data_IF_496275856261
#
_entry.id   IF_496275856261
#
_cell.length_a   1.000
_cell.length_b   1.000
_cell.length_c   1.000
_cell.angle_alpha   90.00
_cell.angle_beta   90.00
_cell.angle_gamma   90.00
#
_symmetry.space_group_name_H-M   'P 1'
#
loop_
_entity.id
_entity.type
_entity.pdbx_description
1 polymer ?
#
# COMPACT_ATOMS: atom_id res chain seq x y z
N UNK A 1 14.48 18.52 -16.29
CA UNK A 1 15.70 17.73 -16.45
C UNK A 1 16.74 19.04 -16.01
N UNK A 2 16.66 19.48 -14.59
CA UNK A 2 17.24 20.53 -14.28
C UNK A 2 18.34 20.17 -13.47
N UNK A 3 19.54 20.45 -13.60
CA UNK A 3 20.64 19.86 -12.95
C UNK A 3 21.42 21.26 -12.43
N UNK A 4 21.00 22.32 -11.52
CA UNK A 4 21.33 23.30 -10.97
C UNK A 4 20.36 24.35 -9.76
N UNK A 5 20.47 25.30 -9.32
CA UNK A 5 20.12 25.84 -8.20
C UNK A 5 18.58 25.79 -8.52
N UNK A 6 18.09 25.79 -9.65
CA UNK A 6 16.79 25.70 -9.79
C UNK A 6 15.99 24.50 -9.77
N UNK A 7 16.46 23.23 -9.43
CA UNK A 7 15.42 22.44 -9.66
C UNK A 7 13.99 22.54 -8.84
N UNK A 8 13.29 22.39 -9.92
CA UNK A 8 11.73 22.52 -9.58
C UNK A 8 11.56 21.69 -8.89
N UNK A 9 11.07 21.92 -7.36
CA UNK A 9 10.34 21.10 -6.48
C UNK A 9 8.85 21.47 -6.63
N UNK A 10 8.12 20.08 -6.95
CA UNK A 10 6.79 20.00 -7.08
C UNK A 10 5.98 19.56 -5.58
N UNK A 11 5.76 20.31 -4.88
CA UNK A 11 4.94 19.88 -3.84
C UNK A 11 3.94 20.56 -4.03
N UNK A 12 2.74 19.30 -3.64
CA UNK A 12 0.92 19.30 -4.01
C UNK A 12 1.05 19.47 -5.11
N UNK A 13 -0.74 19.58 -5.72
CA UNK A 13 -1.29 19.64 -6.22
C UNK A 13 -1.30 21.63 -6.34
N UNK A 14 -1.58 22.22 -7.39
CA UNK A 14 -1.41 23.35 -7.78
C UNK A 14 -2.10 23.33 -9.15
N UNK A 15 -3.50 24.65 -9.37
CA UNK A 15 -4.32 25.08 -10.01
C UNK A 15 -5.03 24.03 -11.12
N UNK A 16 -6.01 22.86 -10.45
CA UNK A 16 -6.49 21.75 -10.26
C UNK A 16 -7.50 22.26 -11.05
N UNK A 17 -8.37 23.39 -10.99
CA UNK A 17 -9.60 23.82 -11.73
C UNK A 17 -9.18 24.03 -12.87
N UNK A 18 -8.07 25.04 -13.21
CA UNK A 18 -7.30 25.21 -14.58
C UNK A 18 -7.29 24.27 -15.10
N UNK A 19 -6.46 22.98 -14.51
CA UNK A 19 -5.97 21.93 -15.35
C UNK A 19 -7.73 21.11 -15.53
N UNK A 20 -8.64 21.11 -14.82
CA UNK A 20 -9.55 20.42 -15.14
C UNK A 20 -10.68 20.98 -15.92
N UNK A 21 -10.32 22.22 -16.33
CA UNK A 21 -11.11 22.99 -17.60
C UNK A 21 -10.45 22.97 -18.93
N UNK A 22 -9.32 23.19 -19.24
CA UNK A 22 -7.71 22.61 -19.90
C UNK A 22 -8.21 21.31 -20.49
N UNK A 23 -8.24 20.51 -19.55
CA UNK A 23 -8.64 19.06 -20.20
C UNK A 23 -10.48 18.57 -20.74
N UNK A 24 -11.34 19.44 -19.83
CA UNK A 24 -12.53 19.04 -20.15
C UNK A 24 -12.96 19.31 -22.13
N UNK A 25 -12.27 19.09 -23.17
CA UNK A 25 -12.63 19.37 -24.57
C UNK A 25 -11.91 18.29 -24.81
N UNK A 26 -10.87 17.66 -24.42
CA UNK A 26 -10.90 16.61 -24.95
C UNK A 26 -10.34 14.90 -23.76
N UNK A 27 -10.67 15.19 -22.11
CA UNK A 27 -10.95 14.06 -21.70
C UNK A 27 -12.74 14.18 -21.48
N UNK A 28 -13.32 12.92 -21.60
CA UNK A 28 -14.51 12.63 -20.56
C UNK A 28 -14.05 11.39 -19.86
N UNK A 29 -14.59 12.44 -19.06
CA UNK A 29 -14.55 11.27 -17.61
C UNK A 29 -16.03 11.07 -16.69
N UNK A 30 -16.10 9.63 -16.70
CA UNK A 30 -17.35 8.86 -16.15
C UNK A 30 -17.17 8.39 -14.94
N UNK A 31 -17.05 9.17 -13.42
CA UNK A 31 -17.61 8.13 -12.39
C UNK A 31 -18.57 6.67 -12.42
N UNK A 32 -17.92 5.90 -12.01
CA UNK A 32 -18.65 4.15 -11.84
C UNK A 32 -20.24 4.82 -11.20
N UNK A 33 -20.13 5.40 -9.63
CA UNK A 33 -21.03 6.24 -9.46
C UNK A 33 -22.19 7.06 -10.28
N UNK A 34 -21.83 7.37 -11.15
CA UNK A 34 -22.81 8.38 -12.01
C UNK A 34 -23.49 7.20 -13.26
N UNK A 35 -22.81 6.43 -13.41
CA UNK A 35 -23.13 5.42 -14.94
C UNK A 35 -23.28 4.06 -14.72
N UNK A 36 -23.28 3.80 -13.00
CA UNK A 36 -23.26 2.46 -12.47
C UNK A 36 -24.33 2.78 -11.35
N UNK A 37 -25.32 2.86 -11.23
CA UNK A 37 -26.27 3.13 -9.84
C UNK A 37 -26.39 1.96 -9.14
N UNK A 38 -26.18 0.96 -10.17
CA UNK A 38 -26.32 -1.13 -9.11
C UNK A 38 -25.23 -1.20 -8.85
N UNK A 39 -23.63 -0.22 -8.82
CA UNK A 39 -23.26 -0.90 -7.37
C UNK A 39 -22.84 -0.66 -6.09
N UNK A 40 -22.65 -1.40 -5.13
CA UNK A 40 -22.94 -1.78 -4.00
C UNK A 40 -21.98 -0.08 -3.41
N UNK A 41 -22.19 0.08 -2.62
CA UNK A 41 -21.67 1.41 -1.63
C UNK A 41 -20.16 0.45 -1.47
N UNK A 42 -18.76 1.56 -1.44
CA UNK A 42 -17.66 0.72 -1.07
C UNK A 42 -17.50 1.33 0.09
N UNK A 43 -16.78 0.74 1.25
CA UNK A 43 -16.52 1.03 2.66
C UNK A 43 -15.24 0.81 2.70
N UNK A 44 -14.45 1.75 3.21
CA UNK A 44 -13.03 1.51 4.02
C UNK A 44 -12.75 1.61 5.03
N UNK A 45 -12.00 0.63 5.95
CA UNK A 45 -11.60 0.63 6.78
C UNK A 45 -10.43 0.66 7.22
N UNK A 46 -9.87 0.74 8.28
CA UNK A 46 -8.24 0.58 9.11
C UNK A 46 -8.40 -0.28 10.17
N UNK A 47 -7.96 -1.81 10.43
CA UNK A 47 -8.05 -2.44 11.47
C UNK A 47 -6.53 -2.19 12.17
N UNK A 48 -6.26 -1.60 12.96
CA UNK A 48 -5.10 -1.50 14.04
C UNK A 48 -4.93 -2.44 14.67
N UNK A 49 -3.80 -2.86 14.50
CA UNK A 49 -3.39 -4.39 15.21
C UNK A 49 -2.01 -3.55 16.12
N UNK A 50 -2.40 -4.06 17.69
CA UNK A 50 -1.05 -3.74 18.83
C UNK A 50 -0.54 -4.78 18.65
N UNK A 51 0.95 -4.65 18.27
CA UNK A 51 1.77 -5.34 18.30
C UNK A 51 2.76 -5.68 20.10
N UNK A 52 3.05 -7.13 19.98
CA UNK A 52 3.36 -7.48 20.90
C UNK A 52 4.41 -7.08 21.14
N UNK A 53 5.52 -6.87 22.32
CA UNK A 53 6.87 -6.34 22.59
C UNK A 53 8.00 -6.96 21.96
N UNK A 54 8.27 -8.29 21.43
CA UNK A 54 8.43 -9.28 20.90
C UNK A 54 8.92 -8.29 19.21
N UNK A 55 7.85 -8.51 18.70
CA UNK A 55 7.32 -7.56 17.87
C UNK A 55 7.83 -6.43 16.76
N UNK A 56 7.65 -5.28 18.12
CA UNK A 56 7.98 -3.86 18.16
C UNK A 56 9.72 -3.70 18.37
N UNK A 57 10.41 -4.98 18.85
CA UNK A 57 11.58 -5.05 19.35
C UNK A 57 12.08 -5.25 17.64
N UNK A 58 11.42 -6.27 17.16
CA UNK A 58 12.17 -6.67 16.02
C UNK A 58 12.30 -5.50 15.06
N UNK A 59 11.34 -5.03 15.14
CA UNK A 59 10.72 -3.52 14.26
C UNK A 59 11.69 -2.59 14.45
N UNK A 60 11.88 -2.19 15.92
CA UNK A 60 12.99 -1.32 15.91
C UNK A 60 14.69 -1.99 16.20
N UNK A 61 14.86 -2.91 15.68
CA UNK A 61 16.01 -3.52 15.35
C UNK A 61 16.31 -3.07 14.05
N UNK A 62 15.26 -3.50 13.12
CA UNK A 62 15.50 -3.13 11.68
C UNK A 62 15.61 -1.92 11.56
N UNK A 63 14.81 -0.69 11.95
CA UNK A 63 14.89 0.60 12.15
C UNK A 63 16.16 1.30 12.89
N UNK A 64 17.07 0.47 13.65
CA UNK A 64 18.51 0.94 14.36
C UNK A 64 19.47 0.52 13.38
N UNK A 65 19.11 -0.34 12.53
CA UNK A 65 20.18 -0.62 11.76
C UNK A 65 20.59 0.00 10.83
N UNK A 66 19.05 0.32 9.86
CA UNK A 66 18.92 1.82 8.93
C UNK A 66 19.69 3.07 9.55
N UNK A 67 19.15 3.39 10.63
CA UNK A 67 19.86 4.55 11.39
C UNK A 67 21.35 4.36 11.36
N UNK A 68 21.90 3.39 12.14
CA UNK A 68 22.95 3.35 11.97
C UNK A 68 24.11 3.60 10.69
N UNK A 69 23.74 3.04 9.83
CA UNK A 69 23.98 2.81 8.01
C UNK A 69 23.70 4.27 7.71
N UNK A 70 22.81 4.81 8.20
CA UNK A 70 22.62 6.69 7.54
C UNK A 70 24.08 7.42 8.33
N UNK A 71 23.76 7.53 9.75
CA UNK A 71 25.00 7.67 10.25
C UNK A 71 26.71 7.62 9.73
N UNK A 72 26.90 5.98 9.57
CA UNK A 72 28.00 6.06 8.39
C UNK A 72 28.36 6.62 7.33
N UNK A 73 26.72 6.68 6.16
CA UNK A 73 27.14 7.24 5.13
C UNK A 73 27.17 8.63 5.17
N UNK A 74 26.38 9.27 5.94
CA UNK A 74 26.37 10.54 6.15
C UNK A 74 27.70 11.43 7.01
N UNK A 75 28.64 10.69 7.77
CA UNK A 75 30.23 10.74 8.08
C UNK A 75 30.98 10.58 7.06
N UNK A 76 30.89 9.80 5.73
CA UNK A 76 31.45 9.70 4.82
C UNK A 76 31.17 10.83 3.56
N UNK A 77 30.10 11.61 3.97
CA UNK A 77 29.56 12.84 2.90
C UNK A 77 29.38 12.02 1.92
N UNK A 78 28.55 10.86 1.67
CA UNK A 78 27.91 10.32 0.19
C UNK A 78 27.04 9.62 0.81
N UNK A 79 25.18 9.44 0.07
CA UNK A 79 24.73 8.90 0.16
C UNK A 79 23.98 7.96 -0.79
N UNK A 80 24.08 6.77 -0.73
CA UNK A 80 23.61 5.82 -2.08
C UNK A 80 22.26 6.34 -2.27
N UNK A 81 22.29 5.85 -3.34
CA UNK A 81 20.89 6.42 -4.59
C UNK A 81 19.58 5.48 -4.13
N UNK A 82 18.92 5.50 -3.59
CA UNK A 82 17.97 4.55 -3.13
C UNK A 82 17.96 3.99 -1.82
N UNK A 83 18.59 4.57 -1.22
CA UNK A 83 19.41 4.08 0.46
C UNK A 83 17.70 4.47 1.82
N UNK A 84 16.92 5.44 0.57
CA UNK A 84 15.49 6.03 1.64
C UNK A 84 14.70 5.12 1.31
N UNK A 85 14.53 4.86 -0.07
CA UNK A 85 13.44 4.21 -0.33
C UNK A 85 13.67 2.42 0.13
N UNK A 86 14.96 2.09 -0.04
CA UNK A 86 15.09 0.75 0.39
C UNK A 86 14.93 0.48 1.82
N UNK A 87 15.33 1.25 2.92
CA UNK A 87 14.83 2.01 4.04
C UNK A 87 13.33 1.82 4.64
N UNK A 88 12.73 2.40 3.66
CA UNK A 88 11.19 2.65 3.57
C UNK A 88 10.21 1.05 3.31
N UNK A 89 11.09 0.31 2.42
CA UNK A 89 10.87 -0.88 1.59
C UNK A 89 10.91 -1.64 2.80
N UNK A 90 12.03 -2.08 3.58
CA UNK A 90 12.56 -3.04 4.67
C UNK A 90 12.10 -2.86 6.05
N UNK A 91 11.52 -1.55 5.97
CA UNK A 91 10.68 -0.99 7.51
C UNK A 91 9.02 -1.43 7.17
N UNK A 92 8.78 -1.21 6.21
CA UNK A 92 7.42 -1.58 5.42
C UNK A 92 6.86 -3.14 5.77
N UNK A 93 8.39 -4.28 4.70
CA UNK A 93 8.36 -5.89 4.76
C UNK A 93 8.28 -6.04 6.40
N UNK A 94 9.33 -5.56 7.34
CA UNK A 94 8.35 -5.86 8.45
C UNK A 94 7.82 -5.49 9.18
N UNK A 95 6.68 -4.74 8.61
CA UNK A 95 5.08 -4.93 9.43
C UNK A 95 4.50 -5.90 8.46
N UNK A 96 5.00 -5.99 7.32
CA UNK A 96 3.78 -7.37 6.46
C UNK A 96 4.15 -8.28 7.51
N UNK A 97 5.37 -8.99 7.59
CA UNK A 97 5.65 -9.88 8.42
C UNK A 97 5.14 -9.91 9.60
N UNK A 98 5.42 -8.82 10.54
CA UNK A 98 4.09 -8.41 12.16
C UNK A 98 2.93 -8.68 11.59
N UNK A 99 2.37 -8.69 10.97
CA UNK A 99 0.69 -8.32 10.24
C UNK A 99 0.11 -10.11 10.19
N UNK A 100 1.02 -10.84 9.91
CA UNK A 100 0.60 -12.23 9.35
C UNK A 100 -0.36 -12.84 10.62
N UNK A 101 0.02 -13.10 12.24
CA UNK A 101 -0.64 -13.66 12.93
C UNK A 101 -2.07 -13.01 13.33
N UNK A 102 -1.60 -11.82 12.74
CA UNK A 102 -2.67 -10.95 13.54
C UNK A 102 -4.11 -10.60 12.27
N UNK A 103 -3.81 -10.62 11.28
CA UNK A 103 -4.27 -10.83 9.69
C UNK A 103 -5.08 -12.78 9.95
N UNK A 104 -4.51 -13.38 10.53
CA UNK A 104 -4.77 -14.98 10.22
C UNK A 104 -6.35 -14.86 11.45
N UNK A 105 -5.87 -13.88 12.76
CA UNK A 105 -6.95 -13.96 13.58
C UNK A 105 -7.76 -13.22 12.94
N UNK A 106 -7.74 -12.28 12.31
CA UNK A 106 -9.18 -11.09 12.01
C UNK A 106 -9.73 -12.23 10.91
N UNK A 107 -9.13 -12.94 10.28
CA UNK A 107 -9.73 -14.03 8.86
C UNK A 107 -10.58 -14.94 9.92
N UNK A 108 -10.11 -15.66 10.85
CA UNK A 108 -10.76 -16.50 11.57
C UNK A 108 -12.18 -15.85 12.14
N UNK A 109 -11.98 -14.93 12.89
CA UNK A 109 -13.04 -14.43 13.51
C UNK A 109 -14.40 -13.67 12.45
N UNK A 110 -13.51 -13.10 11.22
CA UNK A 110 -14.60 -12.67 9.94
C UNK A 110 -15.09 -14.24 9.21
N UNK A 111 -14.79 -15.26 9.43
CA UNK A 111 -15.13 -16.30 8.98
C UNK A 111 -15.91 -17.16 10.30
N UNK A 112 -15.69 -16.98 11.44
CA UNK A 112 -16.56 -17.36 12.32
C UNK A 112 -17.93 -16.35 11.91
N UNK A 113 -17.84 -15.22 11.90
CA UNK A 113 -19.36 -14.38 11.37
C UNK A 113 -19.49 -14.74 10.05
N UNK A 114 -19.21 -14.73 8.86
CA UNK A 114 -19.52 -14.96 7.64
C UNK A 114 -18.93 -16.55 7.19
N UNK A 115 -19.76 -17.69 7.32
CA UNK A 115 -18.81 -19.00 7.17
C UNK A 115 -18.61 -19.26 5.75
N UNK A 116 -19.87 -18.81 5.06
CA UNK A 116 -20.16 -18.82 3.30
C UNK A 116 -19.58 -18.13 2.34
N UNK A 117 -19.39 -17.06 2.91
CA UNK A 117 -18.57 -15.63 2.01
C UNK A 117 -17.10 -16.04 2.02
N UNK A 118 -16.66 -15.91 0.66
CA UNK A 118 -15.25 -16.32 0.27
C UNK A 118 -14.94 -14.52 0.36
N UNK A 119 -13.57 -14.96 0.91
CA UNK A 119 -12.75 -13.81 1.35
C UNK A 119 -11.63 -13.55 -0.05
N UNK A 120 -10.89 -12.32 -0.33
CA UNK A 120 -10.04 -12.45 -1.12
C UNK A 120 -8.94 -11.39 -0.07
N UNK A 121 -7.54 -11.46 -0.11
CA UNK A 121 -7.00 -11.08 0.69
C UNK A 121 -5.46 -10.57 -0.10
N UNK A 122 -5.36 -9.19 -0.12
CA UNK A 122 -4.21 -8.67 -0.58
C UNK A 122 -2.45 -8.82 -0.10
N UNK A 123 -1.51 -8.99 -0.48
CA UNK A 123 -0.06 -8.77 -0.21
C UNK A 123 0.71 -8.19 -1.23
N UNK A 124 1.61 -7.32 -0.65
CA UNK A 124 2.95 -7.14 -1.43
C UNK A 124 4.27 -8.13 -1.45
N UNK A 125 4.85 -8.22 -0.48
CA UNK A 125 5.80 -9.39 -0.56
C UNK A 125 5.53 -10.49 -0.53
N UNK A 126 6.05 -10.72 -1.35
CA UNK A 126 5.82 -12.81 -1.34
C UNK A 126 5.92 -13.93 -0.13
N UNK A 127 7.19 -13.15 0.61
CA UNK A 127 6.91 -14.01 1.89
C UNK A 127 5.97 -13.46 2.92
N UNK A 128 5.46 -12.52 3.11
CA UNK A 128 4.43 -12.25 3.59
C UNK A 128 3.47 -13.23 3.02
N UNK A 129 3.31 -13.00 2.18
CA UNK A 129 1.96 -14.17 1.02
C UNK A 129 1.75 -15.20 1.18
N UNK A 130 3.43 -15.89 1.43
CA UNK A 130 3.60 -17.44 1.52
C UNK A 130 3.90 -17.49 3.16
N UNK A 131 3.43 -16.91 4.05
CA UNK A 131 3.68 -16.66 5.47
C UNK A 131 2.13 -17.06 5.94
N UNK A 132 1.44 -16.19 5.25
CA UNK A 132 -0.04 -15.92 5.41
C UNK A 132 -1.10 -17.22 5.38
N UNK A 133 -0.52 -17.72 3.70
CA UNK A 133 -1.16 -19.00 3.25
C UNK A 133 -0.39 -20.18 4.07
N UNK A 134 0.80 -20.12 4.34
CA UNK A 134 1.14 -21.53 5.48
C UNK A 134 0.43 -21.49 6.72
N UNK A 135 -0.13 -20.58 6.84
CA UNK A 135 -1.50 -20.70 8.21
C UNK A 135 -2.92 -20.56 7.81
N UNK A 136 -3.13 -20.12 7.05
CA UNK A 136 -4.77 -20.32 6.76
C UNK A 136 -5.24 -21.33 6.07
N UNK A 137 -4.10 -21.96 5.36
CA UNK A 137 -4.60 -23.12 5.16
C UNK A 137 -4.52 -24.61 6.01
N UNK A 138 -4.23 -24.40 6.94
CA UNK A 138 -4.45 -25.37 8.16
C UNK A 138 -5.86 -25.27 8.11
N UNK A 139 -6.86 -24.47 7.82
CA UNK A 139 -7.93 -24.32 8.65
C UNK A 139 -9.29 -24.28 7.62
N UNK A 140 -8.97 -23.63 5.93
CA UNK A 140 -9.44 -23.00 4.97
C UNK A 140 -9.38 -23.82 3.53
N UNK A 141 -10.02 -23.76 2.56
CA UNK A 141 -9.47 -24.00 1.17
C UNK A 141 -9.06 -23.21 0.23
N UNK A 142 -7.82 -22.29 0.34
CA UNK A 142 -6.89 -21.19 -0.59
C UNK A 142 -7.08 -21.90 -1.55
N UNK A 143 -6.84 -20.65 -2.59
CA UNK A 143 -5.70 -20.67 -3.73
C UNK A 143 -4.94 -19.12 -3.79
N UNK A 144 -3.85 -19.11 -4.34
CA UNK A 144 -3.01 -18.00 -4.27
C UNK A 144 -2.97 -17.78 -5.86
N UNK A 145 -2.80 -16.00 -6.30
CA UNK A 145 -2.50 -15.69 -7.34
C UNK A 145 -1.02 -14.90 -7.12
N UNK A 146 0.01 -15.03 -7.38
CA UNK A 146 0.84 -14.17 -7.60
C UNK A 146 1.33 -14.00 -8.49
N UNK A 147 2.74 -13.02 -9.09
CA UNK A 147 3.28 -12.71 -10.23
C UNK A 147 4.22 -14.25 -10.65
N UNK A 148 3.63 -14.80 -11.74
CA UNK A 148 4.37 -15.71 -12.61
C UNK A 148 3.55 -16.70 -12.34
N UNK A 149 1.85 -16.57 -11.90
CA UNK A 149 1.18 -17.30 -12.23
C UNK A 149 0.20 -17.42 -13.57
N UNK A 150 0.68 -18.97 -13.96
CA UNK A 150 0.07 -19.42 -15.61
C UNK A 150 -1.22 -18.81 -15.42
N UNK A 151 -1.49 -18.21 -17.02
CA UNK A 151 -2.96 -17.68 -17.09
C UNK A 151 -3.54 -18.70 -16.88
N UNK A 152 -3.77 -19.72 -17.37
CA UNK A 152 -4.56 -21.07 -17.36
C UNK A 152 -5.06 -20.86 -15.75
N UNK A 153 -3.99 -21.55 -14.80
CA UNK A 153 -4.06 -21.77 -13.70
C UNK A 153 -4.62 -20.49 -12.86
N UNK A 154 -4.41 -19.25 -13.37
CA UNK A 154 -4.79 -17.88 -12.78
C UNK A 154 -6.40 -18.18 -13.08
N UNK A 155 -7.42 -18.58 -14.14
CA UNK A 155 -8.30 -18.37 -14.54
C UNK A 155 -9.01 -19.67 -13.96
N UNK A 156 -8.61 -20.74 -13.77
CA UNK A 156 -9.23 -21.68 -12.80
C UNK A 156 -9.27 -21.58 -11.63
N UNK A 157 -8.47 -20.36 -10.93
CA UNK A 157 -8.48 -20.30 -9.49
C UNK A 157 -9.53 -19.20 -9.30
N UNK A 158 -9.67 -18.39 -10.18
CA UNK A 158 -11.03 -17.06 -10.34
C UNK A 158 -12.14 -18.47 -10.21
N UNK A 159 -12.15 -19.19 -11.50
CA UNK A 159 -13.69 -20.12 -11.25
C UNK A 159 -13.78 -20.94 -10.35
N UNK A 160 -12.89 -21.09 -9.88
CA UNK A 160 -13.04 -22.02 -8.29
C UNK A 160 -13.55 -20.96 -7.15
N UNK A 161 -13.01 -19.70 -7.54
CA UNK A 161 -13.31 -18.38 -6.00
C UNK A 161 -14.73 -18.40 -6.27
N UNK A 162 -14.65 -17.78 -7.51
CA UNK A 162 -16.30 -17.63 -8.29
C UNK A 162 -18.03 -18.62 -7.99
N UNK A 163 -17.13 -19.92 -7.96
CA UNK A 163 -18.14 -20.97 -7.67
C UNK A 163 -17.99 -21.47 -6.07
N UNK A 164 -17.89 -20.46 -5.53
CA UNK A 164 -17.43 -20.66 -3.83
C UNK A 164 -16.88 -21.95 -3.75
N UNK A 165 -15.81 -22.42 -4.34
CA UNK A 165 -15.39 -23.46 -3.53
C UNK A 165 -13.95 -23.09 -3.08
N UNK A 166 -13.73 -22.09 -3.22
CA UNK A 166 -12.47 -21.34 -2.16
C UNK A 166 -13.07 -20.55 -1.06
N UNK A 167 -12.39 -20.56 -0.06
CA UNK A 167 -12.92 -20.08 1.01
C UNK A 167 -12.16 -18.81 0.71
N UNK A 168 -10.87 -18.48 0.67
CA UNK A 168 -9.92 -17.58 0.53
C UNK A 168 -8.79 -17.83 -0.63
N UNK A 169 -9.12 -16.41 -1.33
CA UNK A 169 -7.59 -16.05 -2.30
C UNK A 169 -7.09 -15.32 -2.12
N UNK A 170 -6.24 -15.91 -2.14
CA UNK A 170 -4.82 -14.84 -1.55
C UNK A 170 -4.06 -14.04 -2.97
N UNK A 171 -4.06 -12.97 -3.24
CA UNK A 171 -3.41 -12.21 -4.40
C UNK A 171 -2.36 -11.34 -4.23
N UNK A 172 -1.03 -11.49 -4.92
CA UNK A 172 -0.42 -10.10 -4.86
C UNK A 172 -1.08 -9.16 -5.84
N UNK A 173 -1.41 -7.37 -4.93
CA UNK A 173 -1.46 -6.87 -5.49
C UNK A 173 -1.32 -6.17 -7.09
N UNK A 174 0.02 -6.70 -7.31
CA UNK A 174 0.74 -6.64 -8.37
C UNK A 174 -0.03 -7.82 -9.47
N UNK A 175 -0.79 -9.04 -9.23
CA UNK A 175 -1.34 -9.71 -9.91
C UNK A 175 -2.58 -9.46 -10.33
N UNK A 176 -3.38 -8.93 -9.03
CA UNK A 176 -4.85 -8.13 -9.51
C UNK A 176 -4.64 -7.17 -10.54
N UNK A 177 -4.08 -5.86 -11.17
CA UNK A 177 -3.68 -5.76 -12.02
C UNK A 177 -4.48 -6.24 -13.25
N UNK A 178 -4.32 -8.08 -13.58
CA UNK A 178 -4.44 -8.54 -14.79
C UNK A 178 -6.25 -8.99 -15.15
N UNK A 179 -7.12 -8.16 -14.35
CA UNK A 179 -8.69 -7.82 -14.90
C UNK A 179 -9.31 -8.94 -14.34
N UNK A 180 -9.10 -9.75 -13.25
CA UNK A 180 -9.69 -10.65 -12.79
C UNK A 180 -11.10 -9.82 -12.48
N UNK A 181 -11.69 -10.66 -12.34
CA UNK A 181 -13.59 -10.22 -11.42
C UNK A 181 -13.46 -11.62 -10.30
N UNK A 182 -13.87 -10.78 -9.16
CA UNK A 182 -14.06 -11.52 -7.86
C UNK A 182 -15.11 -11.02 -7.45
N UNK A 183 -16.43 -11.42 -8.05
CA UNK A 183 -17.51 -10.47 -7.01
C UNK A 183 -18.53 -11.93 -5.83
N UNK A 184 -17.92 -12.83 -5.76
CA UNK A 184 -17.85 -13.84 -5.29
C UNK A 184 -18.20 -13.30 -3.38
N UNK A 185 -17.04 -12.64 -3.92
CA UNK A 185 -16.84 -11.94 -2.08
C UNK A 185 -17.24 -10.55 -2.19
N UNK A 186 -17.54 -10.26 -0.91
CA UNK A 186 -18.05 -8.48 -0.75
C UNK A 186 -16.87 -7.79 -0.25
N UNK A 187 -16.37 -8.33 0.76
CA UNK A 187 -14.93 -8.35 1.76
C UNK A 187 -13.64 -8.57 0.35
N UNK A 188 -12.59 -7.62 1.27
CA UNK A 188 -11.37 -7.59 0.90
C UNK A 188 -10.29 -7.02 1.72
N UNK A 189 -9.13 -7.79 2.24
CA UNK A 189 -8.68 -7.27 3.10
C UNK A 189 -7.05 -6.98 2.37
N UNK A 190 -6.64 -6.18 2.77
CA UNK A 190 -5.07 -5.56 2.31
C UNK A 190 -4.19 -5.89 3.57
N UNK A 191 -3.40 -6.77 3.22
CA UNK A 191 -2.27 -6.76 4.43
C UNK A 191 -1.43 -5.76 4.54
N UNK A 192 -0.64 -5.38 3.60
CA UNK A 192 -0.15 -4.27 3.46
C UNK A 192 -0.58 -3.66 1.81
N UNK A 193 -0.25 -2.02 2.29
CA UNK A 193 -0.41 -1.17 1.43
C UNK A 193 0.38 -1.16 0.00
N UNK A 194 -0.43 -0.07 -0.82
CA UNK A 194 0.67 -0.20 -1.98
C UNK A 194 1.00 1.20 -1.90
N UNK A 195 2.36 1.58 -2.68
CA UNK A 195 2.72 2.93 -2.91
C UNK A 195 1.87 4.30 -3.43
N UNK A 196 1.11 3.35 -4.48
CA UNK A 196 0.05 3.88 -5.24
C UNK A 196 -1.74 3.73 -5.30
N UNK A 197 -2.18 4.58 -4.78
CA UNK A 197 -3.54 4.27 -4.03
C UNK A 197 -4.52 3.90 -5.37
N UNK A 198 -4.36 4.44 -5.96
CA UNK A 198 -4.90 4.01 -7.23
C UNK A 198 -4.74 2.18 -8.05
N UNK A 199 -3.62 1.51 -7.20
CA UNK A 199 -3.45 0.15 -7.37
C UNK A 199 -4.45 -0.50 -6.43
N UNK A 200 -4.35 -0.18 -5.04
CA UNK A 200 -5.29 -0.10 -4.16
C UNK A 200 -6.99 -0.10 -4.91
N UNK A 201 -7.20 0.66 -5.46
CA UNK A 201 -8.49 1.06 -5.91
C UNK A 201 -8.77 0.24 -6.73
N UNK A 202 -8.01 0.02 -7.93
CA UNK A 202 -8.08 -1.23 -9.02
C UNK A 202 -8.59 -2.93 -8.60
N UNK A 203 -7.59 -3.17 -7.34
CA UNK A 203 -7.99 -3.99 -6.34
C UNK A 203 -8.97 -3.97 -5.63
N UNK A 204 -9.38 -2.83 -5.11
CA UNK A 204 -10.68 -2.95 -4.66
C UNK A 204 -11.84 -3.16 -5.72
N UNK A 205 -11.71 -2.91 -6.47
CA UNK A 205 -12.60 -2.93 -7.94
C UNK A 205 -12.62 -4.40 -8.66
N UNK A 206 -11.90 -5.05 -8.08
CA UNK A 206 -12.00 -6.97 -8.61
C UNK A 206 -13.21 -7.22 -7.87
N UNK A 207 -13.50 -6.67 -6.47
CA UNK A 207 -15.26 -7.27 -5.87
C UNK A 207 -16.39 -6.00 -6.37
N UNK A 208 -15.90 -4.57 -6.96
CA UNK A 208 -16.65 -3.82 -6.78
C UNK A 208 -16.89 -3.63 -8.10
N UNK A 209 -18.02 -4.46 -8.35
CA UNK A 209 -18.05 -5.06 -9.86
C UNK A 209 -19.35 -5.28 -10.29
N UNK A 210 -20.23 -5.02 -11.67
CA UNK A 210 -20.77 -5.49 -12.01
C UNK A 210 -21.03 -7.52 -12.00
N UNK A 211 -22.34 -7.86 -11.28
CA UNK A 211 -22.62 -9.03 -10.79
C UNK A 211 -22.19 -8.79 -9.19
N UNK A 212 -22.18 -8.13 -8.38
CA UNK A 212 -21.89 -8.03 -7.50
C UNK A 212 -23.17 -7.79 -6.79
N UNK A 213 -23.63 -9.12 -5.93
CA UNK A 213 -24.85 -9.40 -5.28
C UNK A 213 -25.12 -8.48 -4.21
N UNK A 214 -24.33 -8.11 -3.01
CA UNK A 214 -23.72 -7.65 -1.86
C UNK A 214 -24.58 -6.08 -2.47
N UNK A 215 -24.92 -5.72 -1.30
CA UNK A 215 -25.45 -3.80 -1.33
C UNK A 215 -24.07 -3.30 -0.98
N UNK A 216 -23.27 -3.64 -0.28
CA UNK A 216 -22.23 -2.89 0.41
C UNK A 216 -20.70 -3.66 -0.02
N UNK A 217 -19.78 -3.29 -0.26
CA UNK A 217 -18.49 -3.79 -0.51
C UNK A 217 -17.52 -3.20 0.44
N UNK A 218 -16.83 -4.29 1.14
CA UNK A 218 -15.75 -3.58 1.98
C UNK A 218 -14.01 -4.15 1.81
N UNK A 219 -13.64 -3.09 1.87
CA UNK A 219 -11.96 -2.93 1.80
C UNK A 219 -11.31 -2.74 3.34
N UNK A 220 -10.48 -3.68 3.62
CA UNK A 220 -9.87 -3.29 5.22
C UNK A 220 -8.48 -3.29 5.26
N UNK A 221 -7.76 -2.45 5.45
CA UNK A 221 -6.38 -2.16 5.54
C UNK A 221 -5.87 -2.91 7.13
N UNK A 222 -4.63 -3.37 7.18
CA UNK A 222 -4.23 -3.92 8.45
C UNK A 222 -2.94 -3.30 8.91
N UNK A 223 -3.19 -2.44 9.92
CA UNK A 223 -2.01 -1.20 10.51
C UNK A 223 -1.73 -1.67 11.52
N UNK A 224 0.10 -1.68 11.87
CA UNK A 224 0.53 -1.56 12.92
C UNK A 224 0.71 -0.51 13.39
N UNK A 225 0.46 -0.43 14.75
CA UNK A 225 0.36 0.66 15.62
C UNK A 225 2.29 1.13 16.17
N UNK A 226 2.03 1.91 16.67
CA UNK A 226 3.17 2.38 16.70
C UNK A 226 4.32 2.18 15.82
N UNK A 227 4.27 2.07 14.13
CA UNK A 227 5.05 1.74 13.26
C UNK A 227 5.15 2.63 11.93
N UNK A 228 5.98 2.24 11.54
CA UNK A 228 5.75 3.25 9.85
C UNK A 228 4.22 3.23 9.18
N UNK A 229 3.41 2.00 9.57
CA UNK A 229 2.53 1.96 8.88
C UNK A 229 1.05 2.88 9.30
N UNK A 230 1.25 3.52 9.88
CA UNK A 230 0.26 4.50 10.70
C UNK A 230 0.46 5.65 9.95
N UNK A 231 1.68 6.13 9.51
CA UNK A 231 2.54 7.13 9.05
C UNK A 231 2.16 6.84 7.36
N UNK A 232 2.62 5.86 6.77
CA UNK A 232 1.97 5.08 5.58
C UNK A 232 0.43 5.56 5.28
N UNK A 233 -0.06 4.89 5.94
CA UNK A 233 -1.71 4.87 6.10
C UNK A 233 -2.14 6.57 6.02
N UNK A 234 -1.74 7.39 6.82
CA UNK A 234 -2.42 9.07 6.54
C UNK A 234 -1.31 9.58 5.12
N UNK A 235 -0.09 9.54 4.94
CA UNK A 235 -0.48 9.83 3.68
C UNK A 235 -0.87 9.09 2.70
N UNK A 236 -1.45 7.94 2.20
CA UNK A 236 -1.85 7.34 1.18
C UNK A 236 -3.20 7.84 0.87
N UNK A 237 -4.03 8.02 2.52
CA UNK A 237 -5.01 8.46 2.04
C UNK A 237 -5.12 10.06 1.86
N UNK A 238 -4.36 10.52 2.38
CA UNK A 238 -3.93 12.52 1.77
C UNK A 238 -3.95 12.49 0.48
N UNK A 239 -2.81 11.30 -0.36
CA UNK A 239 -2.67 11.87 -1.61
C UNK A 239 -4.41 11.19 -2.20
N UNK A 240 -5.11 9.83 -1.70
CA UNK A 240 -5.87 9.51 -2.73
C UNK A 240 -7.06 10.40 -2.31
N UNK A 241 -7.27 11.44 -1.43
CA UNK A 241 -7.96 12.27 -1.49
C UNK A 241 -7.56 13.58 -2.39
N UNK A 242 -6.28 13.65 -2.34
CA UNK A 242 -5.68 14.98 -3.55
C UNK A 242 -5.73 13.84 -5.49
N UNK A 243 -5.76 12.88 -5.33
CA UNK A 243 -6.00 12.49 -6.55
C UNK A 243 -7.11 12.38 -7.22
N UNK A 244 -8.28 12.39 -6.06
CA UNK A 244 -10.09 12.60 -6.13
C UNK A 244 -10.06 13.88 -6.39
N UNK A 245 -9.57 14.85 -6.15
CA UNK A 245 -9.73 16.36 -6.61
C UNK A 245 -9.34 16.89 -7.81
N UNK A 246 -7.86 16.39 -8.07
CA UNK A 246 -7.22 16.79 -9.22
C UNK A 246 -7.62 15.87 -10.62
N UNK A 247 -7.54 14.94 -10.67
CA UNK A 247 -7.65 13.71 -11.67
C UNK A 247 -7.84 11.90 -11.33
N UNK A 248 -8.90 11.67 -11.96
CA UNK A 248 -8.68 10.06 -12.18
C UNK A 248 -8.07 10.11 -13.37
N UNK A 249 -7.05 9.96 -13.67
CA UNK A 249 -5.68 9.64 -14.65
C UNK A 249 -4.54 10.10 -14.99
N UNK A 250 -3.46 10.77 -14.19
CA UNK A 250 -2.37 11.28 -14.60
C UNK A 250 -1.31 10.54 -13.64
N UNK A 251 -0.36 9.34 -14.39
CA UNK A 251 0.60 9.00 -13.96
C UNK A 251 1.74 9.83 -13.70
N UNK A 252 1.66 10.58 -12.91
CA UNK A 252 2.69 11.31 -12.04
C UNK A 252 3.40 10.38 -11.71
N UNK A 253 4.73 10.71 -11.23
CA UNK A 253 5.34 10.04 -10.38
C UNK A 253 5.12 10.07 -8.75
N UNK A 254 3.88 9.48 -8.34
CA UNK A 254 3.18 9.56 -7.09
C UNK A 254 3.62 8.38 -6.15
N UNK A 255 4.75 7.74 -6.15
CA UNK A 255 5.72 7.15 -5.87
C UNK A 255 6.68 8.16 -5.27
N UNK A 256 7.21 8.67 -5.58
CA UNK A 256 7.63 10.07 -5.51
C UNK A 256 7.86 10.91 -4.32
N UNK A 257 6.38 11.26 -4.09
CA UNK A 257 5.63 12.00 -3.47
C UNK A 257 5.17 11.68 -2.40
N UNK A 258 4.61 10.26 -2.31
CA UNK A 258 4.67 9.43 -0.80
C UNK A 258 5.87 9.36 -0.45
N UNK A 259 7.07 9.11 -0.89
CA UNK A 259 8.20 8.93 -0.04
C UNK A 259 8.92 10.64 0.32
N UNK A 260 8.32 11.41 -0.40
CA UNK A 260 8.82 12.19 0.30
C UNK A 260 7.91 13.03 1.42
N UNK A 261 6.41 12.54 1.71
CA UNK A 261 5.36 12.82 2.72
C UNK A 261 5.52 12.44 3.58
N UNK A 262 6.06 10.96 3.63
CA UNK A 262 6.14 9.71 4.48
C UNK A 262 8.14 10.20 5.29
N UNK A 263 8.78 10.82 4.98
CA UNK A 263 9.82 11.20 5.44
C UNK A 263 9.65 12.64 6.00
N UNK A 264 9.32 13.32 5.61
CA UNK A 264 8.59 14.72 6.58
C UNK A 264 7.77 13.99 7.82
N UNK A 265 6.99 13.33 7.46
CA UNK A 265 6.45 12.72 9.14
C UNK A 265 6.76 11.87 9.94
N UNK A 266 7.85 11.21 9.19
CA UNK A 266 8.62 10.51 10.40
C UNK A 266 9.65 11.64 10.92
N UNK A 267 10.27 12.51 10.23
CA UNK A 267 11.08 13.55 11.33
C UNK A 267 10.30 14.34 11.85
N UNK A 268 8.62 14.64 11.54
CA UNK A 268 7.99 15.72 12.66
C UNK A 268 7.99 14.63 13.92
N UNK A 269 7.59 13.51 13.63
CA UNK A 269 7.80 12.14 14.67
C UNK A 269 8.91 11.96 15.41
N UNK A 270 10.24 12.29 15.60
CA UNK A 270 11.16 12.40 15.35
C UNK A 270 11.63 10.47 15.48
N UNK A 271 11.18 9.81 14.43
CA UNK A 271 11.63 8.45 14.12
C UNK A 271 12.92 8.73 12.95
N UNK A 272 12.73 9.79 12.44
CA UNK A 272 14.24 10.16 11.67
C UNK A 272 14.98 11.75 11.89
N UNK A 273 16.17 11.44 12.40
CA UNK A 273 16.47 13.10 12.75
C UNK A 273 16.45 14.33 11.70
N UNK A 274 15.86 15.64 12.22
CA UNK A 274 15.58 16.47 11.38
C UNK A 274 16.51 16.72 10.48
N UNK A 275 17.64 16.50 10.66
CA UNK A 275 18.54 16.81 9.28
C UNK A 275 18.55 15.83 8.28
N UNK A 276 17.62 14.71 8.67
CA UNK A 276 17.68 13.63 7.42
C UNK A 276 17.72 13.98 6.16
N UNK A 277 18.72 13.30 4.96
CA UNK A 277 18.39 13.43 3.73
C UNK A 277 19.05 14.96 3.43
N UNK A 278 19.22 15.92 3.98
CA UNK A 278 20.05 16.81 4.01
C UNK A 278 21.54 16.84 3.80
N UNK A 279 22.09 17.30 2.91
CA UNK A 279 23.96 17.11 2.72
C UNK A 279 24.55 17.40 3.51
N UNK A 280 25.45 17.09 4.10
CA UNK A 280 26.38 17.57 4.96
C UNK A 280 27.25 18.65 4.90
N UNK A 281 26.79 19.80 5.25
CA UNK A 281 27.87 21.14 5.26
C UNK A 281 29.15 20.98 5.27
N UNK A 282 30.05 20.70 4.48
CA UNK A 282 31.19 20.99 4.77
C UNK A 282 31.83 21.55 5.94
N UNK A 283 32.22 21.33 7.18
CA UNK A 283 32.75 22.63 8.23
C UNK A 283 33.56 23.14 7.35
N UNK A 284 34.02 24.47 7.35
CA UNK A 284 34.60 25.54 6.76
C UNK A 284 36.23 24.85 7.83
N UNK A 285 37.06 24.27 6.77
CA UNK A 285 38.43 23.81 7.08
C UNK A 285 38.82 24.87 8.36
N UNK A 286 39.30 25.09 9.38
CA UNK A 286 39.75 25.91 10.03
C UNK A 286 41.10 26.27 9.22
N UNK A 287 41.22 27.77 9.03
CA UNK A 287 42.80 27.76 8.82
C UNK A 287 43.44 28.04 9.62
N UNK A 288 44.73 27.36 10.03
CA UNK A 288 45.25 27.54 10.72
C UNK A 288 46.66 28.33 10.52
N UNK A 289 46.77 29.43 11.01
CA UNK A 289 47.54 30.54 10.83
C UNK A 289 49.23 30.04 11.69
#
# INVERSE_FOLDING_TARGET
IGRGRYAWQYKGASNTDELHERTRDFCIRRLKKEVMEELPDKIRSIHTVDPTAADLRSYKECHDAWMTEYQQHQSRGSMPAGFVLNMLTDLRHQCGLLKVNSTVAWVKEYKELNPDTPLVIFFHHKDVGAALMGELKKNYNIAGIVGGTAAEVRQQRVEQFQAGTLDILCCSTLAAKEGITLTAADTVVFVEREWVPGWEEQAEDRINRIGQDSDTVWATYISVKGTIDEKFDRVIEEKRKVVKAVLDGVDLDERAGIVAALIESMIESGDLPSDFGKKATKKPKEVIE
#
